data_IF_028553356012
#
_entry.id   IF_028553356012
#
_cell.length_a   1.000
_cell.length_b   1.000
_cell.length_c   1.000
_cell.angle_alpha   90.00
_cell.angle_beta   90.00
_cell.angle_gamma   90.00
#
_symmetry.space_group_name_H-M   'P 1'
#
loop_
_entity.id
_entity.type
_entity.pdbx_description
1 polymer ?
#
# COMPACT_ATOMS: atom_id res chain seq x y z
N UNK A 1 -3.35 16.57 -3.04
CA UNK A 1 -3.89 15.81 -1.93
C UNK A 1 -4.77 15.11 -2.07
N UNK A 2 -4.76 13.71 -2.32
CA UNK A 2 -6.07 12.33 -2.63
C UNK A 2 -6.79 12.48 -1.25
N UNK A 3 -7.69 12.83 -0.95
CA UNK A 3 -8.73 12.77 0.09
C UNK A 3 -9.65 11.35 -1.01
N UNK A 4 -9.45 10.35 0.13
CA UNK A 4 -10.22 9.12 0.35
C UNK A 4 -11.06 8.89 1.20
N UNK A 5 -12.63 9.23 1.18
CA UNK A 5 -13.58 9.01 2.11
C UNK A 5 -13.65 7.89 2.05
N UNK A 6 -13.52 7.16 3.65
CA UNK A 6 -13.58 5.87 4.24
C UNK A 6 -15.10 5.92 4.86
N UNK A 7 -16.01 4.89 4.21
CA UNK A 7 -17.24 4.79 4.89
C UNK A 7 -17.29 3.88 6.07
N UNK A 8 -17.40 4.59 7.02
CA UNK A 8 -17.40 3.96 8.36
C UNK A 8 -16.21 4.45 9.64
N UNK A 9 -16.16 5.82 8.63
CA UNK A 9 -14.70 6.04 9.52
C UNK A 9 -14.47 5.97 10.94
N UNK A 10 -15.51 6.82 11.26
CA UNK A 10 -16.06 7.17 12.90
C UNK A 10 -15.87 5.65 14.02
N UNK A 11 -16.43 5.03 13.32
CA UNK A 11 -16.06 3.79 13.82
C UNK A 11 -14.68 2.76 13.68
N UNK A 12 -14.16 3.14 12.77
CA UNK A 12 -12.76 2.72 12.92
C UNK A 12 -11.80 3.63 13.85
N UNK A 13 -11.94 4.80 13.80
CA UNK A 13 -11.78 5.71 14.66
C UNK A 13 -12.04 5.58 15.90
N UNK A 14 -12.88 5.01 16.70
CA UNK A 14 -13.65 4.56 17.59
C UNK A 14 -12.88 3.27 18.41
N UNK A 15 -12.74 2.34 17.26
CA UNK A 15 -11.98 1.05 17.86
C UNK A 15 -10.60 1.30 17.75
N UNK A 16 -9.72 2.07 16.85
CA UNK A 16 -8.84 2.51 17.16
C UNK A 16 -8.51 3.15 18.65
N UNK A 17 -9.05 4.21 18.65
CA UNK A 17 -8.91 5.11 20.25
C UNK A 17 -8.96 3.88 21.28
N UNK A 18 -10.30 2.99 21.59
CA UNK A 18 -10.88 2.17 22.28
C UNK A 18 -9.26 0.86 22.61
N UNK A 19 -9.10 0.67 21.31
CA UNK A 19 -7.76 -0.23 21.13
C UNK A 19 -6.22 0.63 22.22
N UNK A 20 -6.01 1.61 21.90
CA UNK A 20 -5.38 2.61 22.37
C UNK A 20 -5.05 2.92 23.63
N UNK A 21 -6.48 2.98 24.47
CA UNK A 21 -6.95 3.23 25.78
C UNK A 21 -6.04 1.88 26.03
N UNK A 22 -6.54 0.86 25.49
CA UNK A 22 -6.29 -0.76 26.65
C UNK A 22 -4.90 -0.99 26.54
N UNK A 23 -4.18 -0.64 25.06
CA UNK A 23 -2.48 -0.74 25.02
C UNK A 23 -1.68 0.14 24.68
N UNK A 24 -1.82 1.24 24.84
CA UNK A 24 -1.31 2.57 25.35
C UNK A 24 -0.55 2.57 23.49
N UNK A 25 -0.52 1.87 22.86
CA UNK A 25 -0.42 2.11 21.39
C UNK A 25 -0.91 1.54 20.60
N UNK A 26 -1.40 1.72 19.46
CA UNK A 26 -1.30 1.16 18.28
C UNK A 26 -0.06 0.85 16.93
N UNK A 27 0.66 1.31 17.09
CA UNK A 27 2.35 1.07 16.62
C UNK A 27 2.63 -0.36 15.83
N UNK A 28 2.08 -1.37 16.61
CA UNK A 28 2.81 -2.56 16.25
C UNK A 28 1.66 -3.18 15.23
N UNK A 29 0.28 -2.98 15.43
CA UNK A 29 -0.35 -3.24 14.36
C UNK A 29 -0.43 -2.42 13.31
N UNK A 30 -0.10 -0.96 13.44
CA UNK A 30 0.24 -0.39 12.46
C UNK A 30 1.62 -0.33 11.49
N UNK A 31 2.91 -1.19 11.73
CA UNK A 31 3.95 -1.57 11.45
C UNK A 31 3.52 -2.54 10.74
N UNK A 32 2.41 -3.33 11.38
CA UNK A 32 2.29 -4.85 10.03
C UNK A 32 1.46 -4.67 8.97
N UNK A 33 0.41 -3.49 8.81
CA UNK A 33 -0.14 -2.67 7.96
C UNK A 33 0.88 -1.83 6.79
N UNK A 34 1.87 -1.74 7.55
CA UNK A 34 3.09 -1.26 6.22
C UNK A 34 4.06 -2.01 5.49
N UNK A 35 4.25 -3.19 6.30
CA UNK A 35 4.66 -4.57 5.93
C UNK A 35 4.00 -5.29 4.70
N UNK A 36 2.32 -5.16 5.16
CA UNK A 36 2.06 -5.99 4.13
C UNK A 36 1.80 -4.90 2.89
N UNK A 37 1.95 -3.48 3.14
CA UNK A 37 1.09 -2.66 2.38
C UNK A 37 2.58 -2.66 1.24
N UNK A 38 3.91 -2.70 1.49
CA UNK A 38 5.15 -3.21 0.88
C UNK A 38 5.16 -4.38 0.07
N UNK A 39 4.31 -5.43 0.67
CA UNK A 39 4.56 -6.66 0.20
C UNK A 39 3.22 -6.75 -1.21
N UNK A 40 1.99 -6.24 -1.23
CA UNK A 40 1.20 -6.34 -1.79
C UNK A 40 1.95 -4.93 -2.90
N UNK A 41 2.06 -4.19 -2.77
CA UNK A 41 3.04 -3.22 -3.89
C UNK A 41 4.02 -4.32 -4.76
N UNK A 42 4.90 -4.77 -4.14
CA UNK A 42 6.04 -5.48 -4.66
C UNK A 42 5.24 -6.38 -5.59
N UNK A 43 4.57 -7.09 -5.30
CA UNK A 43 3.90 -8.53 -5.68
C UNK A 43 2.60 -8.24 -6.83
N UNK A 44 1.45 -7.58 -6.42
CA UNK A 44 0.66 -6.86 -7.27
C UNK A 44 0.48 -5.72 -8.09
N UNK A 45 1.83 -4.86 -7.74
CA UNK A 45 2.55 -3.88 -8.72
C UNK A 45 3.18 -4.03 -9.73
N UNK A 46 4.13 -4.73 -8.87
CA UNK A 46 5.59 -4.34 -9.62
C UNK A 46 5.58 -5.96 -10.03
N UNK A 47 5.51 -6.63 -9.44
CA UNK A 47 5.49 -8.28 -9.04
C UNK A 47 4.77 -9.01 -10.41
N UNK A 48 4.04 -8.44 -11.31
CA UNK A 48 2.86 -9.16 -12.09
C UNK A 48 3.70 -9.18 -13.46
N UNK A 49 4.35 -10.17 -14.21
CA UNK A 49 4.80 -9.77 -15.63
C UNK A 49 3.62 -9.85 -16.27
N UNK A 50 3.34 -9.11 -17.20
CA UNK A 50 2.13 -8.09 -18.28
C UNK A 50 1.71 -7.38 -17.88
N UNK A 51 0.72 -6.83 -18.74
CA UNK A 51 0.06 -5.06 -18.10
C UNK A 51 -0.53 -5.89 -16.71
N UNK A 52 -1.23 -6.96 -16.12
CA UNK A 52 -1.53 -6.72 -15.08
C UNK A 52 -3.31 -6.22 -15.37
N UNK A 53 -3.52 -5.70 -14.20
CA UNK A 53 -5.12 -5.08 -14.21
C UNK A 53 -5.00 -3.79 -14.59
N UNK A 54 -3.72 -3.23 -15.37
CA UNK A 54 -3.54 -1.83 -16.22
C UNK A 54 -4.20 -1.97 -17.87
N UNK A 55 -4.31 -0.93 -18.03
CA UNK A 55 -4.55 -0.86 -19.36
C UNK A 55 -3.02 -0.70 -20.07
N UNK A 56 -2.94 -1.46 -20.91
CA UNK A 56 -1.43 -1.98 -21.66
C UNK A 56 -1.17 -0.70 -22.09
N UNK A 57 0.16 -0.74 -22.45
CA UNK A 57 1.27 0.35 -22.99
C UNK A 57 1.15 0.31 -24.65
N UNK A 58 1.21 1.24 -25.80
CA UNK A 58 1.45 1.03 -27.00
C UNK A 58 2.44 0.48 -27.55
N UNK A 59 2.62 0.17 -28.59
CA UNK A 59 3.49 -1.04 -29.29
C UNK A 59 4.71 0.04 -29.27
N UNK A 60 4.90 1.08 -29.59
CA UNK A 60 6.28 1.78 -29.64
C UNK A 60 6.25 2.03 -28.58
N UNK A 61 5.55 2.69 -27.46
CA UNK A 61 6.49 2.46 -26.22
C UNK A 61 6.83 1.05 -25.59
N UNK A 62 6.30 0.47 -26.09
CA UNK A 62 7.33 -0.82 -25.53
C UNK A 62 8.25 -1.45 -25.85
N UNK A 63 8.71 -1.35 -27.46
CA UNK A 63 10.03 -1.06 -27.83
C UNK A 63 10.96 -0.09 -27.50
N UNK A 64 10.43 0.87 -26.80
CA UNK A 64 11.66 2.21 -26.19
C UNK A 64 11.89 1.69 -25.04
N UNK A 65 10.77 0.77 -24.80
CA UNK A 65 10.88 0.81 -23.53
C UNK A 65 11.98 -0.81 -23.06
N UNK A 66 11.72 -1.57 -23.62
CA UNK A 66 12.92 -3.08 -23.86
C UNK A 66 14.11 -2.56 -24.19
N UNK A 67 13.83 -1.36 -25.57
CA UNK A 67 15.33 -1.03 -26.16
C UNK A 67 16.06 -0.14 -24.69
N UNK A 68 15.06 0.48 -24.14
CA UNK A 68 16.17 1.61 -22.60
C UNK A 68 16.51 0.34 -21.92
N UNK A 69 15.70 0.03 -21.16
CA UNK A 69 15.83 -0.59 -20.00
C UNK A 69 15.87 -2.61 -19.85
N UNK A 70 15.56 -3.31 -21.17
CA UNK A 70 15.68 -4.37 -21.20
C UNK A 70 14.68 -5.33 -21.02
N UNK A 71 13.19 -4.55 -20.34
CA UNK A 71 11.89 -5.35 -20.24
C UNK A 71 10.75 -4.80 -20.68
N UNK A 72 9.61 -4.99 -20.74
CA UNK A 72 8.64 -4.23 -21.07
C UNK A 72 7.94 -3.95 -19.69
N UNK A 73 7.43 -5.33 -19.28
CA UNK A 73 6.86 -5.42 -17.96
C UNK A 73 7.75 -5.53 -16.53
N UNK A 74 7.27 -5.07 -15.51
CA UNK A 74 5.88 -4.51 -15.04
C UNK A 74 5.52 -3.06 -15.65
N UNK A 75 4.24 -2.64 -15.96
CA UNK A 75 4.33 -0.94 -16.79
C UNK A 75 4.92 -0.09 -16.25
N UNK A 76 4.49 -0.09 -14.40
CA UNK A 76 4.86 1.23 -13.76
C UNK A 76 6.68 1.16 -13.64
N UNK A 77 7.53 0.19 -14.19
CA UNK A 77 8.58 -0.03 -13.36
C UNK A 77 9.42 0.13 -15.04
N UNK A 78 10.49 1.75 -15.15
CA UNK A 78 11.26 1.79 -15.70
C UNK A 78 13.13 1.81 -14.90
N UNK A 79 12.89 2.93 -14.07
CA UNK A 79 14.61 2.47 -13.27
C UNK A 79 14.11 2.41 -11.84
N UNK A 80 13.22 1.27 -11.79
CA UNK A 80 13.01 1.42 -10.04
C UNK A 80 12.76 2.30 -9.30
N UNK A 81 12.51 3.54 -9.49
CA UNK A 81 12.36 4.55 -8.45
C UNK A 81 11.18 4.67 -7.72
N UNK A 82 10.19 4.69 -8.37
CA UNK A 82 9.09 4.45 -7.99
C UNK A 82 8.16 3.10 -7.06
N UNK A 83 8.96 1.74 -8.13
CA UNK A 83 8.85 0.90 -7.09
C UNK A 83 9.67 0.65 -5.65
N UNK A 84 10.51 0.96 -5.50
CA UNK A 84 11.63 1.22 -4.25
C UNK A 84 11.04 1.85 -3.34
N UNK A 85 10.18 3.03 -3.69
CA UNK A 85 9.85 4.34 -3.12
C UNK A 85 8.02 4.00 -2.08
N UNK A 86 7.57 2.66 -2.87
CA UNK A 86 6.32 2.09 -2.45
C UNK A 86 6.86 0.56 -2.21
N UNK A 87 7.65 -0.03 -1.87
CA UNK A 87 7.91 -1.38 -1.26
C UNK A 87 9.32 -1.49 -0.36
N UNK A 88 9.78 -0.04 -0.06
CA UNK A 88 10.32 -0.39 0.77
C UNK A 88 10.53 1.07 1.98
N UNK A 89 10.87 1.21 2.84
CA UNK A 89 10.81 2.59 3.45
C UNK A 89 12.26 3.17 4.07
N UNK A 90 12.89 2.62 2.99
CA UNK A 90 14.60 2.98 3.04
C UNK A 90 15.05 3.46 1.92
N UNK A 91 14.27 4.14 1.12
CA UNK A 91 14.14 4.47 -0.09
C UNK A 91 13.88 6.20 0.23
N UNK A 92 15.31 7.04 -0.32
CA UNK A 92 14.87 8.41 -0.40
C UNK A 92 13.44 9.08 -0.46
N UNK A 93 12.54 8.82 -1.62
CA UNK A 93 11.42 8.75 -2.15
C UNK A 93 9.75 8.24 -1.55
N UNK A 94 10.95 7.73 -0.64
CA UNK A 94 9.36 6.81 0.42
C UNK A 94 9.05 7.65 1.29
N UNK A 95 7.89 7.70 1.26
CA UNK A 95 6.66 8.71 2.54
C UNK A 95 6.35 7.21 3.70
N UNK A 96 6.84 7.59 4.75
CA UNK A 96 6.70 6.44 5.96
C UNK A 96 6.35 7.17 7.36
N UNK A 97 5.59 7.75 7.88
CA UNK A 97 5.47 8.35 9.16
C UNK A 97 4.72 7.22 10.03
N UNK A 98 5.49 6.48 10.98
CA UNK A 98 4.56 5.62 12.17
C UNK A 98 4.15 6.49 13.29
N UNK A 99 3.25 6.41 13.78
CA UNK A 99 3.09 7.25 15.14
C UNK A 99 2.49 6.15 16.22
N UNK A 100 2.01 6.71 17.02
CA UNK A 100 1.32 5.53 18.37
C UNK A 100 -0.07 5.46 17.76
N UNK A 101 -0.63 6.45 17.06
CA UNK A 101 -1.81 6.30 16.17
C UNK A 101 -2.24 6.73 15.23
N UNK A 102 -0.96 6.58 14.12
CA UNK A 102 -1.42 7.08 12.82
C UNK A 102 -0.42 6.61 12.25
N UNK A 103 -1.11 5.82 10.99
CA UNK A 103 0.38 5.62 9.75
C UNK A 103 0.37 6.54 8.32
N UNK A 104 1.00 7.35 8.01
CA UNK A 104 1.38 8.09 6.51
C UNK A 104 1.96 7.16 5.44
N UNK A 105 2.02 6.40 4.52
CA UNK A 105 2.65 5.90 3.29
C UNK A 105 2.53 6.40 2.38
N UNK A 106 3.61 6.30 1.25
CA UNK A 106 3.27 6.98 -0.14
C UNK A 106 4.62 6.92 -0.52
N UNK A 107 4.87 8.22 -1.27
CA UNK A 107 5.78 8.37 -2.22
C UNK A 107 5.83 9.95 -2.46
N UNK A 108 7.02 9.88 -2.59
CA UNK A 108 7.81 11.57 -3.06
C UNK A 108 7.70 11.63 -4.55
N UNK A 109 7.69 11.09 -4.99
CA UNK A 109 7.89 10.41 -6.44
C UNK A 109 7.15 11.78 -7.21
N UNK A 110 7.37 12.50 -8.52
CA UNK A 110 6.96 13.57 -8.89
C UNK A 110 5.95 13.22 -9.81
N UNK A 111 5.87 11.79 -10.39
CA UNK A 111 5.37 11.35 -11.76
C UNK A 111 4.06 10.27 -11.01
N UNK A 112 4.16 10.10 -10.36
CA UNK A 112 3.27 9.10 -9.26
C UNK A 112 2.01 9.77 -9.42
N UNK A 113 1.91 10.65 -9.33
CA UNK A 113 0.71 11.98 -9.39
C UNK A 113 0.02 11.39 -10.40
N UNK A 114 0.45 11.69 -11.75
CA UNK A 114 -0.05 11.67 -13.17
C UNK A 114 -0.27 10.00 -13.38
N UNK A 115 0.41 8.88 -12.45
CA UNK A 115 0.13 7.49 -12.79
C UNK A 115 -1.59 7.21 -12.40
N UNK A 116 -1.17 7.74 -10.51
CA UNK A 116 -2.34 7.76 -9.92
C UNK A 116 -3.97 8.33 -10.03
N UNK A 117 -3.73 10.02 -11.09
CA UNK A 117 -5.08 9.87 -11.64
C UNK A 117 -4.82 10.04 -13.02
N UNK A 118 -3.86 9.61 -14.22
CA UNK A 118 -4.26 9.58 -15.24
C UNK A 118 -4.06 11.21 -15.93
N UNK A 119 -4.04 11.32 -17.03
CA UNK A 119 -3.57 12.59 -17.99
C UNK A 119 -4.58 11.95 -19.25
N UNK A 120 -4.95 13.17 -20.22
CA UNK A 120 -5.10 13.18 -21.21
C UNK A 120 -4.49 12.30 -22.36
N UNK A 121 -3.58 12.25 -22.21
CA UNK A 121 -2.29 10.99 -23.00
C UNK A 121 -2.06 9.45 -21.58
N UNK A 122 -2.26 9.76 -20.76
CA UNK A 122 -1.64 9.01 -19.64
C UNK A 122 -3.34 8.03 -18.99
N UNK A 123 -3.44 7.04 -19.11
CA UNK A 123 -4.59 5.93 -18.38
C UNK A 123 -4.34 6.19 -16.67
N UNK A 124 -5.49 5.96 -16.34
CA UNK A 124 -5.24 5.61 -14.77
C UNK A 124 -4.47 4.53 -14.66
N UNK A 125 -3.10 4.28 -13.68
CA UNK A 125 -2.72 3.63 -13.47
C UNK A 125 -2.33 3.55 -11.38
N UNK A 126 -2.96 2.96 -10.48
CA UNK A 126 -2.82 3.21 -9.15
C UNK A 126 -1.85 3.03 -8.89
N UNK A 127 -0.49 3.25 -8.19
CA UNK A 127 0.10 2.20 -7.72
C UNK A 127 0.06 2.90 -6.23
N UNK A 128 -0.26 3.48 -5.76
CA UNK A 128 -0.58 3.62 -4.16
C UNK A 128 -1.49 3.36 -3.86
N UNK A 129 -2.80 3.28 -3.82
CA UNK A 129 -4.05 2.53 -3.49
C UNK A 129 -4.57 2.30 -4.50
N UNK A 130 -4.78 1.13 -4.92
CA UNK A 130 -5.70 0.44 -6.20
C UNK A 130 -7.52 0.33 -6.49
N UNK A 131 -8.07 -0.09 -4.84
CA UNK A 131 -9.13 -0.52 -4.89
C UNK A 131 -9.45 -0.71 -3.29
N UNK A 132 -10.87 -0.63 -3.33
CA UNK A 132 -11.14 -0.51 -1.81
C UNK A 132 -10.84 -1.91 -0.92
N UNK A 133 -11.32 -2.96 -1.95
CA UNK A 133 -10.35 -4.38 -1.76
C UNK A 133 -9.08 -3.79 -1.11
N UNK A 134 -8.21 -3.53 -1.58
CA UNK A 134 -6.67 -3.06 -0.74
C UNK A 134 -6.79 -2.11 0.61
N UNK A 135 -8.19 -1.54 0.84
CA UNK A 135 -7.84 -0.72 1.60
C UNK A 135 -8.76 -2.19 3.35
N UNK A 136 -9.44 -2.62 2.45
CA UNK A 136 -10.39 -3.53 3.75
C UNK A 136 -9.02 -4.53 3.93
N UNK A 137 -8.44 -5.06 3.10
CA UNK A 137 -7.30 -5.81 3.58
C UNK A 137 -6.15 -5.53 4.40
N UNK A 138 -5.71 -4.06 4.06
CA UNK A 138 -5.20 -3.10 5.45
C UNK A 138 -5.71 -3.04 6.46
N UNK A 139 -7.16 -2.81 6.82
CA UNK A 139 -8.28 -2.96 7.90
C UNK A 139 -8.01 -4.44 8.63
N UNK A 140 -7.58 -5.03 8.00
CA UNK A 140 -7.68 -6.90 8.33
C UNK A 140 -6.45 -7.07 8.90
N UNK A 141 -5.48 -6.97 8.14
CA UNK A 141 -3.94 -6.57 9.02
C UNK A 141 -4.00 -6.61 10.12
N UNK A 142 -4.42 -4.94 10.30
CA UNK A 142 -4.23 -3.90 11.54
C UNK A 142 -5.31 -5.11 12.61
N UNK A 143 -6.46 -5.40 12.44
CA UNK A 143 -7.30 -6.35 13.21
C UNK A 143 -7.05 -7.44 13.55
N UNK A 144 -6.14 -8.06 13.03
CA UNK A 144 -5.15 -9.36 12.89
C UNK A 144 -4.46 -9.78 13.98
N UNK A 145 -3.97 -8.37 13.40
CA UNK A 145 -2.31 -8.18 14.93
C UNK A 145 -3.01 -7.36 15.65
N UNK A 146 -3.72 -6.62 16.04
CA UNK A 146 -4.35 -6.30 17.36
C UNK A 146 -4.86 -7.40 18.34
N UNK A 147 -5.58 -8.27 17.86
CA UNK A 147 -6.34 -9.47 17.87
C UNK A 147 -4.97 -10.27 18.26
N UNK A 148 -4.18 -10.58 17.87
CA UNK A 148 -2.91 -11.83 18.69
C UNK A 148 -2.60 -10.54 19.53
N UNK A 149 -2.03 -9.69 19.32
CA UNK A 149 -1.66 -8.92 20.69
C UNK A 149 -2.52 -9.00 22.29
N UNK A 150 -3.46 -8.80 21.76
CA UNK A 150 -4.83 -9.18 23.26
C UNK A 150 -4.42 -10.42 23.45
N UNK A 151 -4.97 -11.46 22.88
CA UNK A 151 -4.72 -12.88 23.02
C UNK A 151 -3.51 -13.29 24.01
N UNK A 152 -1.92 -12.52 23.33
CA UNK A 152 -0.95 -12.93 23.76
C UNK A 152 -0.84 -12.04 25.18
N UNK A 153 -1.04 -11.05 25.58
CA UNK A 153 -1.28 -10.57 27.38
C UNK A 153 -1.91 -11.23 28.31
N UNK A 154 -3.37 -11.84 27.62
CA UNK A 154 -4.39 -12.71 28.27
C UNK A 154 -4.20 -13.98 28.10
N UNK A 155 -3.16 -14.64 28.19
CA UNK A 155 -2.80 -16.04 27.84
C UNK A 155 -3.78 -16.66 27.06
N UNK A 156 -4.68 -16.31 25.94
CA UNK A 156 -5.59 -17.38 25.15
C UNK A 156 -4.88 -17.62 24.00
N UNK A 157 -4.57 -19.28 24.06
CA UNK A 157 -4.26 -19.91 23.37
C UNK A 157 -5.15 -20.38 22.03
N UNK A 158 -5.52 -19.20 21.48
CA UNK A 158 -6.79 -19.68 20.06
C UNK A 158 -6.25 -18.99 19.11
N UNK A 159 -6.42 -19.59 17.97
CA UNK A 159 -6.76 -18.82 16.67
C UNK A 159 -8.46 -18.71 16.27
N UNK A 160 -8.75 -17.43 16.21
CA UNK A 160 -10.07 -16.89 15.92
C UNK A 160 -9.48 -16.51 14.10
N UNK A 161 -10.45 -17.62 12.93
CA UNK A 161 -10.72 -17.24 12.01
C UNK A 161 -11.83 -16.39 12.17
N UNK A 162 -11.97 -15.53 11.52
CA UNK A 162 -12.71 -15.15 10.78
C UNK A 162 -13.29 -14.74 9.11
#
# INVERSE_FOLDING_TARGET
>A
MIEAEIVNYDKIKKMMSDFIKAFGSARVPLSSVLTYWHKWNETHIFGLGGPGAYQDIDEAYKDFKESAVGFIYPILKFDGVLEKSLTTQDSEYAVVELGDDYLIMGTTVEYAIYHQKGTENLPVRQPVLKSFEQLDRLADTFFQTAIQMYNNINGINGTWAL
#
